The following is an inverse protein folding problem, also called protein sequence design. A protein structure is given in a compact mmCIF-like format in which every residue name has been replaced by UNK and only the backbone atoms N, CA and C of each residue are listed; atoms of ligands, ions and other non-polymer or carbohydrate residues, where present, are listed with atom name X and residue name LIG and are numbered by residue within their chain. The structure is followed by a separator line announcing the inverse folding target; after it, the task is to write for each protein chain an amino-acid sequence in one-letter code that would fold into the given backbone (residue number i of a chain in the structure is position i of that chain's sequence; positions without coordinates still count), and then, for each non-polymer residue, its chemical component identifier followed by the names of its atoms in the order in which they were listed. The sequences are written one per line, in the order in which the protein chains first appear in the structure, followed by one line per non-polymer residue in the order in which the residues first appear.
data_IF_602742434777
#
_entry.id   IF_602742434777
#
_cell.length_a   1.000
_cell.length_b   1.000
_cell.length_c   1.000
_cell.angle_alpha   90.00
_cell.angle_beta   90.00
_cell.angle_gamma   90.00
#
_symmetry.space_group_name_H-M   'P 1'
#
loop_
_entity.id
_entity.type
_entity.pdbx_description
1 polymer ?
#
# COMPACT_ATOMS: atom_id res chain seq x y z
N UNK A 1 55.73 33.36 21.49
CA UNK A 1 55.51 32.97 20.11
C UNK A 1 54.39 31.34 21.01
N UNK A 2 53.99 31.32 19.72
CA UNK A 2 52.95 30.42 19.96
C UNK A 2 51.21 30.85 20.32
N UNK A 3 50.41 31.33 19.52
CA UNK A 3 49.75 31.00 18.66
C UNK A 3 48.06 30.69 18.90
N UNK A 4 47.24 31.85 18.51
CA UNK A 4 46.06 32.45 18.63
C UNK A 4 45.41 31.11 17.86
N UNK A 5 44.02 30.88 18.34
CA UNK A 5 43.45 29.71 18.41
C UNK A 5 42.22 30.40 17.38
N UNK A 6 42.12 29.79 16.08
CA UNK A 6 41.63 30.43 14.89
C UNK A 6 39.98 29.12 15.07
N UNK A 7 38.88 30.47 15.46
CA UNK A 7 37.77 29.64 15.27
C UNK A 7 37.16 29.67 13.57
N UNK A 8 37.56 28.66 12.89
CA UNK A 8 36.57 27.99 11.73
C UNK A 8 35.42 27.62 12.22
N UNK A 9 34.12 28.21 11.81
CA UNK A 9 33.30 28.44 11.81
C UNK A 9 32.55 27.63 10.36
N UNK A 10 32.98 26.13 10.58
CA UNK A 10 32.48 25.27 8.95
C UNK A 10 30.64 25.51 9.11
N UNK A 11 30.49 26.39 8.59
CA UNK A 11 29.07 26.40 8.04
C UNK A 11 28.37 25.35 7.05
N UNK A 12 26.86 25.04 7.65
CA UNK A 12 26.42 23.59 7.46
C UNK A 12 26.16 23.89 6.27
N UNK A 13 26.32 23.39 5.24
CA UNK A 13 25.70 23.12 3.96
C UNK A 13 24.62 22.06 4.21
N UNK A 14 23.61 22.59 4.80
CA UNK A 14 22.17 21.60 4.63
C UNK A 14 21.86 22.03 3.57
N UNK A 15 22.67 20.90 2.43
CA UNK A 15 21.43 20.39 1.07
C UNK A 15 19.95 19.99 1.42
N UNK A 16 18.66 20.57 0.91
CA UNK A 16 17.49 20.67 1.06
C UNK A 16 18.01 19.53 -0.36
N UNK A 17 18.14 18.44 -0.32
CA UNK A 17 17.70 17.31 -1.44
C UNK A 17 16.42 16.60 -1.28
N UNK A 18 16.00 16.32 0.37
CA UNK A 18 15.27 15.25 1.08
C UNK A 18 13.88 15.88 1.12
N UNK A 19 13.13 16.71 0.80
CA UNK A 19 12.35 17.15 0.86
C UNK A 19 10.76 16.98 0.33
N UNK A 20 10.95 16.25 -1.18
CA UNK A 20 10.02 15.85 -1.99
C UNK A 20 9.60 14.59 -2.33
N UNK A 21 9.67 13.67 -1.44
CA UNK A 21 9.36 12.08 -1.05
C UNK A 21 8.54 11.77 -0.27
N UNK A 22 8.01 12.96 0.87
CA UNK A 22 7.12 12.98 1.87
C UNK A 22 5.38 13.03 1.57
N UNK A 23 5.47 14.02 0.69
CA UNK A 23 4.09 14.53 0.16
C UNK A 23 3.23 13.18 -0.33
N UNK A 24 3.73 12.44 -0.85
CA UNK A 24 3.40 11.32 -1.87
C UNK A 24 3.02 10.12 -1.06
N UNK A 25 2.83 9.92 0.47
CA UNK A 25 2.10 8.71 0.96
C UNK A 25 1.64 9.28 2.02
N UNK A 26 1.08 10.71 1.95
CA UNK A 26 -0.07 10.94 3.14
C UNK A 26 -1.64 10.33 2.67
N UNK A 27 -1.87 9.32 3.84
CA UNK A 27 -2.99 8.59 4.15
C UNK A 27 -3.06 7.20 3.31
N UNK A 28 -1.68 6.82 3.16
CA UNK A 28 -1.58 5.28 3.13
C UNK A 28 -1.04 4.91 4.31
N UNK A 29 -0.51 3.71 4.76
CA UNK A 29 -0.22 2.90 5.80
C UNK A 29 1.33 2.66 5.46
N UNK A 30 1.93 2.24 6.53
CA UNK A 30 2.99 2.08 6.59
C UNK A 30 3.78 1.11 4.81
N UNK A 31 3.37 -0.03 5.25
CA UNK A 31 3.60 -1.06 4.20
C UNK A 31 3.54 -0.86 2.83
N UNK A 32 1.74 -0.18 2.75
CA UNK A 32 1.76 0.42 1.19
C UNK A 32 2.64 1.67 0.69
N UNK A 33 3.27 2.60 2.03
CA UNK A 33 4.22 3.39 1.71
C UNK A 33 5.27 2.98 1.11
N UNK A 34 5.91 1.64 1.67
CA UNK A 34 6.83 1.70 1.44
C UNK A 34 7.04 0.40 0.02
N UNK A 35 5.87 0.06 -0.28
CA UNK A 35 5.56 -0.71 -1.91
C UNK A 35 5.37 0.20 -2.79
N UNK A 36 4.97 1.92 -2.71
CA UNK A 36 4.82 2.67 -3.41
C UNK A 36 5.97 3.47 -3.94
N UNK A 37 7.36 3.46 -2.67
CA UNK A 37 8.57 3.92 -2.95
C UNK A 37 9.11 3.41 -3.89
N UNK A 38 8.80 1.91 -4.71
CA UNK A 38 9.38 1.75 -5.88
C UNK A 38 8.32 1.48 -6.67
N UNK A 39 6.68 1.64 -6.45
CA UNK A 39 5.60 1.53 -7.54
C UNK A 39 5.31 2.62 -7.53
N UNK A 40 5.31 3.53 -7.86
CA UNK A 40 5.35 5.04 -7.72
C UNK A 40 3.65 5.20 -8.36
N UNK A 41 3.16 4.79 -9.42
CA UNK A 41 1.69 5.56 -10.00
C UNK A 41 0.72 4.11 -10.45
N UNK A 42 1.13 2.89 -10.58
CA UNK A 42 1.01 1.96 -11.14
C UNK A 42 1.72 0.94 -10.54
N UNK A 43 1.40 -0.65 -10.34
CA UNK A 43 1.94 -1.73 -9.96
C UNK A 43 2.12 -2.38 -11.46
N UNK A 44 0.95 -2.09 -12.18
CA UNK A 44 0.96 -2.74 -13.37
C UNK A 44 0.38 -2.00 -14.38
N UNK A 45 0.98 -1.92 -15.56
CA UNK A 45 0.16 -1.10 -17.25
C UNK A 45 -0.58 -1.89 -18.32
N UNK A 46 -0.49 -3.62 -17.75
CA UNK A 46 -1.27 -4.09 -18.63
C UNK A 46 -2.13 -4.90 -17.87
N UNK A 47 -2.77 -5.01 -16.92
CA UNK A 47 -3.73 -5.84 -15.81
C UNK A 47 -5.39 -5.48 -16.04
N UNK A 48 -6.28 -6.05 -16.02
CA UNK A 48 -7.31 -5.29 -16.66
C UNK A 48 -7.89 -4.63 -14.68
N UNK A 49 -7.21 -4.37 -13.60
CA UNK A 49 -8.01 -3.77 -12.79
C UNK A 49 -6.74 -2.95 -12.33
N UNK A 50 -7.12 -1.41 -12.62
CA UNK A 50 -6.23 -0.39 -12.23
C UNK A 50 -6.59 -0.39 -10.63
N UNK A 51 -5.20 -0.44 -9.61
CA UNK A 51 -4.87 -0.33 -8.45
C UNK A 51 -4.00 1.27 -8.43
N UNK A 52 -4.74 2.19 -7.78
CA UNK A 52 -4.20 3.51 -7.69
C UNK A 52 -4.37 4.32 -6.10
N UNK A 53 -3.13 5.05 -5.58
CA UNK A 53 -2.81 5.54 -5.12
C UNK A 53 -3.41 7.31 -5.17
N UNK A 54 -4.73 7.59 -4.82
CA UNK A 54 -5.26 9.05 -4.89
C UNK A 54 -5.52 8.92 -7.26
N UNK A 55 -6.73 8.74 -6.85
CA UNK A 55 -7.43 8.83 -8.77
C UNK A 55 -8.47 8.22 -8.72
N UNK A 56 -9.39 8.43 -9.63
CA UNK A 56 -10.51 7.69 -9.72
C UNK A 56 -10.29 6.55 -10.62
N UNK A 57 -10.37 5.45 -9.73
CA UNK A 57 -9.74 3.96 -10.23
C UNK A 57 -10.57 3.03 -9.63
N UNK A 58 -10.82 2.03 -9.85
CA UNK A 58 -11.22 0.64 -9.51
C UNK A 58 -10.95 -0.15 -8.60
N UNK A 59 -9.74 0.40 -8.15
CA UNK A 59 -9.46 -0.36 -6.68
C UNK A 59 -7.99 0.67 -6.22
N UNK A 60 -8.98 1.47 -5.53
CA UNK A 60 -8.18 2.39 -4.76
C UNK A 60 -7.49 1.98 -3.50
N UNK A 61 -6.41 2.47 -2.96
CA UNK A 61 -5.34 2.28 -1.88
C UNK A 61 -5.63 3.13 -0.90
N UNK A 62 -5.11 3.10 0.50
CA UNK A 62 -5.18 4.27 1.43
C UNK A 62 -6.83 4.68 2.10
N UNK A 63 -7.71 4.13 1.54
CA UNK A 63 -9.15 4.31 1.81
C UNK A 63 -9.86 3.10 2.66
N UNK A 64 -10.92 4.31 3.47
CA UNK A 64 -11.28 3.58 3.91
C UNK A 64 -12.37 2.50 3.56
N UNK A 65 -12.70 1.06 3.66
CA UNK A 65 -13.47 -0.20 3.45
C UNK A 65 -14.73 -0.19 4.52
N UNK A 66 -15.01 -0.10 5.87
CA UNK A 66 -15.51 0.64 6.74
C UNK A 66 -17.02 1.27 6.20
N UNK A 67 -16.19 2.45 5.94
CA UNK A 67 -17.19 4.06 5.17
C UNK A 67 -17.49 3.29 3.84
N UNK A 68 -16.86 2.47 2.36
CA UNK A 68 -17.40 1.97 1.70
C UNK A 68 -18.60 1.01 1.80
N UNK A 69 -18.37 -0.49 2.25
CA UNK A 69 -18.84 -1.31 3.18
C UNK A 69 -20.60 -1.21 3.60
N UNK A 70 -20.15 0.29 4.30
CA UNK A 70 -21.52 0.31 5.49
C UNK A 70 -22.92 1.33 4.13
N UNK A 71 -22.28 1.80 3.21
CA UNK A 71 -22.88 2.23 1.78
C UNK A 71 -23.67 1.63 0.54
N UNK A 72 -22.38 0.60 0.44
CA UNK A 72 -22.35 -0.40 -0.45
C UNK A 72 -23.09 -1.61 -0.39
N UNK A 73 -23.91 -2.45 -0.62
CA UNK A 73 -24.49 -3.72 -0.24
C UNK A 73 -24.44 -4.51 -1.19
N UNK A 74 -23.71 -4.13 -2.16
CA UNK A 74 -22.33 -5.22 -3.31
C UNK A 74 -21.34 -5.18 -2.21
N UNK A 75 -20.34 -4.65 -1.02
CA UNK A 75 -19.49 -5.37 -0.39
C UNK A 75 -19.86 -6.43 0.74
N UNK A 76 -19.24 -6.88 1.29
CA UNK A 76 -18.94 -7.44 2.01
C UNK A 76 -18.69 -6.82 3.44
N UNK A 77 -19.78 -6.76 4.64
CA UNK A 77 -19.56 -6.37 5.88
C UNK A 77 -18.64 -6.15 6.30
N UNK A 78 -17.19 -6.10 7.18
CA UNK A 78 -16.02 -6.51 7.87
C UNK A 78 -16.53 -7.57 8.50
N UNK A 79 -17.38 -7.79 9.12
CA UNK A 79 -17.51 -9.22 10.20
C UNK A 79 -17.83 -10.77 9.09
N UNK A 80 -18.04 -10.46 7.76
CA UNK A 80 -17.75 -11.78 6.94
C UNK A 80 -16.83 -11.42 6.23
N UNK A 81 -15.72 -10.58 6.09
CA UNK A 81 -14.56 -10.78 5.24
C UNK A 81 -13.62 -11.79 5.60
N UNK A 82 -13.45 -12.68 4.46
CA UNK A 82 -12.25 -13.53 4.79
C UNK A 82 -11.13 -12.87 5.78
N UNK A 83 -10.63 -13.93 6.73
CA UNK A 83 -9.74 -13.60 7.52
C UNK A 83 -8.08 -13.52 6.69
N UNK A 84 -7.82 -13.60 5.63
CA UNK A 84 -6.52 -13.51 5.15
C UNK A 84 -6.80 -12.33 4.50
N UNK A 85 -8.39 -11.37 4.07
CA UNK A 85 -7.97 -9.73 3.87
C UNK A 85 -7.88 -9.16 5.00
N UNK A 86 -6.97 -8.51 4.97
CA UNK A 86 -6.53 -7.80 6.07
C UNK A 86 -6.24 -6.22 5.50
N UNK A 87 -7.52 -5.38 6.57
CA UNK A 87 -7.49 -3.95 6.56
C UNK A 87 -6.52 -3.38 7.58
N UNK A 88 -5.78 -2.69 7.48
CA UNK A 88 -4.93 -1.98 7.65
C UNK A 88 -5.53 -0.10 8.74
N UNK A 89 -6.16 0.02 9.91
CA UNK A 89 -6.84 0.80 10.48
C UNK A 89 -8.31 0.76 10.00
N UNK A 90 -8.72 0.06 9.30
CA UNK A 90 -10.14 -0.24 9.15
C UNK A 90 -9.64 0.44 7.26
N UNK A 91 -9.00 0.47 6.47
CA UNK A 91 -8.26 0.92 5.49
C UNK A 91 -8.29 -0.41 4.59
N UNK A 92 -7.79 -0.22 3.19
CA UNK A 92 -7.40 -0.95 2.34
C UNK A 92 -5.91 -0.46 1.98
N UNK A 93 -5.00 -1.21 1.76
CA UNK A 93 -3.87 -1.31 1.42
C UNK A 93 -3.41 -1.98 0.69
N UNK A 94 -2.21 -1.85 0.09
CA UNK A 94 -1.15 -3.35 -0.91
C UNK A 94 -1.62 -4.26 0.09
N UNK A 95 -1.24 -4.62 1.26
CA UNK A 95 -1.24 -5.82 1.88
C UNK A 95 -2.28 -6.26 3.08
N UNK A 96 -3.76 -5.63 1.73
CA UNK A 96 -5.09 -5.90 1.89
C UNK A 96 -5.36 -7.17 1.13
N UNK A 97 -5.03 -6.94 -0.33
CA UNK A 97 -4.52 -8.36 -1.15
C UNK A 97 -3.09 -9.14 -1.16
N UNK A 98 -2.44 -8.21 -1.16
CA UNK A 98 -0.80 -8.94 -1.14
C UNK A 98 -0.14 -9.75 0.28
N UNK A 99 0.46 -10.59 -0.12
CA UNK A 99 1.29 -11.11 1.46
C UNK A 99 2.42 -10.50 0.90
N UNK A 100 3.22 -9.72 1.43
CA UNK A 100 4.26 -9.17 1.50
C UNK A 100 5.71 -10.41 1.29
N UNK A 101 5.28 -11.31 2.45
CA UNK A 101 5.79 -12.33 2.65
C UNK A 101 5.16 -13.50 3.09
N UNK A 102 5.11 -14.78 2.46
CA UNK A 102 4.08 -15.77 2.44
C UNK A 102 4.30 -16.94 2.83
N UNK A 103 3.71 -17.32 4.26
CA UNK A 103 4.43 -18.76 5.25
C UNK A 103 4.01 -20.07 3.84
N UNK A 104 3.20 -19.73 3.02
CA UNK A 104 2.91 -20.58 2.05
C UNK A 104 3.53 -20.93 0.84
N UNK A 105 4.18 -22.09 0.57
CA UNK A 105 5.07 -22.57 -0.95
C UNK A 105 4.67 -21.86 -1.73
N UNK A 106 5.07 -20.67 -1.85
CA UNK A 106 5.03 -19.90 -3.51
C UNK A 106 4.95 -20.75 -4.93
N UNK A 107 5.44 -21.96 -4.88
CA UNK A 107 5.43 -22.94 -6.03
C UNK A 107 4.07 -23.43 -6.38
N UNK A 108 3.24 -23.44 -5.23
CA UNK A 108 1.84 -24.12 -5.35
C UNK A 108 0.50 -23.19 -5.54
N UNK A 109 1.00 -21.66 -5.81
CA UNK A 109 -0.44 -20.76 -6.29
C UNK A 109 0.48 -19.96 -7.31
N UNK A 110 -0.27 -19.88 -8.43
CA UNK A 110 -0.65 -19.13 -9.72
C UNK A 110 0.28 -17.90 -9.60
N UNK A 111 -0.31 -17.25 -8.67
CA UNK A 111 0.66 -15.84 -8.30
C UNK A 111 0.80 -16.26 -6.54
N UNK A 112 2.19 -15.97 -6.48
CA UNK A 112 2.66 -16.57 -5.09
C UNK A 112 2.49 -15.23 -4.06
N UNK A 113 2.11 -14.13 -4.19
CA UNK A 113 1.92 -13.11 -3.36
C UNK A 113 0.50 -12.04 -3.25
N UNK A 114 -0.62 -13.27 -3.36
CA UNK A 114 -1.95 -13.21 -3.18
C UNK A 114 -2.14 -13.20 -2.20
N UNK A 115 -3.65 -12.21 -0.68
CA UNK A 115 -3.42 -12.96 0.67
C UNK A 115 -4.62 -14.14 0.45
N UNK A 116 -5.53 -14.13 -0.59
CA UNK A 116 -6.17 -15.04 -1.05
C UNK A 116 -6.05 -15.94 -2.36
N UNK A 117 -6.07 -17.16 -2.36
CA UNK A 117 -6.37 -17.68 -3.79
C UNK A 117 -7.30 -17.04 -4.64
N UNK A 118 -6.77 -17.07 -5.84
CA UNK A 118 -7.39 -16.18 -6.79
C UNK A 118 -8.42 -17.13 -8.11
N UNK A 119 -7.78 -18.19 -7.58
CA UNK A 119 -8.83 -19.53 -8.55
C UNK A 119 -10.25 -19.05 -8.11
N UNK A 120 -10.88 -18.74 -9.51
CA UNK A 120 -11.92 -19.06 -9.60
C UNK A 120 -12.54 -17.53 -9.23
N UNK A 121 -12.08 -16.62 -9.47
CA UNK A 121 -11.88 -15.45 -8.55
C UNK A 121 -12.07 -15.06 -7.04
N UNK A 122 -11.25 -15.95 -6.51
CA UNK A 122 -11.33 -15.95 -5.00
C UNK A 122 -11.32 -15.03 -3.87
N UNK A 123 -10.37 -14.49 -4.75
CA UNK A 123 -9.94 -12.85 -4.19
C UNK A 123 -10.87 -11.66 -4.50
N UNK A 124 -11.61 -11.46 -5.58
CA UNK A 124 -12.54 -10.67 -5.56
C UNK A 124 -13.79 -10.83 -4.66
N UNK A 125 -14.09 -11.98 -4.92
CA UNK A 125 -15.33 -12.49 -4.14
C UNK A 125 -15.71 -12.50 -2.28
N UNK A 126 -13.65 -12.43 -1.67
CA UNK A 126 -13.53 -12.04 -0.83
C UNK A 126 -14.19 -10.85 -0.02
N UNK A 127 -14.60 -9.53 -1.31
CA UNK A 127 -14.64 -8.51 -0.87
C UNK A 127 -16.14 -8.16 -1.34
N UNK A 128 -16.63 -8.91 -2.45
CA UNK A 128 -17.43 -8.20 -3.37
C UNK A 128 -18.79 -9.19 -3.15
N UNK A 129 -19.68 -8.88 -3.21
CA UNK A 129 -21.23 -9.66 -3.74
C UNK A 129 -21.47 -9.03 -4.49
N UNK A 130 -22.30 -10.55 -5.29
CA UNK A 130 -23.02 -10.16 -6.61
C UNK A 130 -24.54 -10.27 -6.41
#
# INVERSE_FOLDING_TARGET
MKKTFSLIAFLLFASPAFASSQILTAGLDAGSAECVSCHQDAITVNEPLQVCHQGDCDHPVGVSYISFSSKNRGLTPIEGLDPAIKLIDGKMGCLTCHAPYAPVDHEKTADPMLSVDNTGSGLCVACHRK
#
